data_IF_334135578925
#
_entry.id   IF_334135578925
#
_cell.length_a   1.000
_cell.length_b   1.000
_cell.length_c   1.000
_cell.angle_alpha   90.00
_cell.angle_beta   90.00
_cell.angle_gamma   90.00
#
_symmetry.space_group_name_H-M   'P 1'
#
loop_
_entity.id
_entity.type
_entity.pdbx_description
1 polymer ?
#
# COMPACT_ATOMS: atom_id res chain seq x y z
N UNK A 1 3.59 -14.99 3.06
CA UNK A 1 4.36 -14.53 2.52
C UNK A 1 5.86 -13.64 3.33
N UNK A 2 6.54 -13.80 2.70
CA UNK A 2 7.96 -12.99 2.84
C UNK A 2 8.14 -11.61 2.77
N UNK A 3 8.86 -11.05 3.43
CA UNK A 3 9.21 -9.48 3.09
C UNK A 3 8.79 -9.07 1.80
N UNK A 4 9.72 -9.73 1.05
CA UNK A 4 10.06 -9.14 -0.84
C UNK A 4 9.09 -9.54 -0.97
N UNK A 5 8.43 -10.92 -0.78
CA UNK A 5 6.90 -11.10 -1.43
C UNK A 5 5.79 -9.97 -1.21
N UNK A 6 5.96 -9.80 -0.30
CA UNK A 6 5.34 -8.42 0.41
C UNK A 6 4.75 -7.38 -0.49
N UNK A 7 6.40 -6.48 -0.45
CA UNK A 7 7.02 -5.44 -0.75
C UNK A 7 6.37 -5.25 -2.62
N UNK A 8 6.77 -6.74 -3.25
CA UNK A 8 6.30 -7.16 -4.20
C UNK A 8 4.67 -6.39 -4.33
N UNK A 9 4.23 -7.20 -3.75
CA UNK A 9 2.36 -7.12 -4.26
C UNK A 9 2.13 -5.25 -4.05
N UNK A 10 2.47 -4.95 -2.54
CA UNK A 10 2.61 -3.31 -2.49
C UNK A 10 2.52 -2.61 -3.74
N UNK A 11 3.92 -2.67 -4.56
CA UNK A 11 4.31 -2.58 -5.99
C UNK A 11 3.35 -2.55 -7.23
N UNK A 12 2.75 -3.69 -7.03
CA UNK A 12 2.01 -3.95 -8.12
C UNK A 12 0.51 -3.54 -7.81
N UNK A 13 0.18 -3.63 -6.84
CA UNK A 13 -1.29 -2.70 -6.41
C UNK A 13 -0.74 -0.93 -6.76
N UNK A 14 -0.12 -1.07 -6.26
CA UNK A 14 0.62 0.83 -6.49
C UNK A 14 0.45 1.09 -7.71
N UNK A 15 0.88 0.45 -8.73
CA UNK A 15 0.92 0.09 -10.73
C UNK A 15 -0.27 0.08 -10.83
N UNK A 16 -1.13 -0.62 -10.69
CA UNK A 16 -2.44 -1.38 -11.18
C UNK A 16 -3.80 -0.34 -10.65
N UNK A 17 -3.88 0.40 -9.36
CA UNK A 17 -5.36 0.35 -9.06
C UNK A 17 -5.06 1.93 -9.68
N UNK A 18 -6.05 2.23 -10.07
CA UNK A 18 -7.05 3.84 -10.55
C UNK A 18 -6.97 4.27 -9.33
N UNK A 19 -5.87 5.21 -9.35
CA UNK A 19 -6.27 6.58 -8.19
C UNK A 19 -5.78 7.70 -8.34
N UNK A 20 -5.92 8.74 -7.95
CA UNK A 20 -5.19 9.93 -8.60
C UNK A 20 -3.26 10.32 -8.56
N UNK A 21 -2.83 10.79 -9.16
CA UNK A 21 -1.19 11.01 -9.03
C UNK A 21 -0.58 11.25 -7.74
N UNK A 22 -1.46 12.39 -6.98
CA UNK A 22 -1.26 12.34 -5.65
C UNK A 22 -1.45 11.48 -4.98
N UNK A 23 -2.17 10.82 -4.67
CA UNK A 23 -2.23 9.76 -3.68
C UNK A 23 -1.39 8.65 -4.18
N UNK A 24 -0.67 8.08 -5.59
CA UNK A 24 0.09 7.12 -5.74
C UNK A 24 1.45 8.16 -5.06
N UNK A 25 1.50 8.86 -5.79
CA UNK A 25 3.01 9.41 -4.56
C UNK A 25 3.06 9.55 -3.50
N UNK A 26 1.93 9.98 -2.87
CA UNK A 26 2.15 9.98 -1.46
C UNK A 26 2.57 8.37 -0.60
N UNK A 27 1.38 7.52 -0.94
CA UNK A 27 1.72 5.86 -0.66
C UNK A 27 3.02 5.23 -1.26
N UNK A 28 3.50 5.77 -2.23
CA UNK A 28 5.07 5.34 -2.69
C UNK A 28 5.45 5.78 -1.56
N UNK A 29 5.88 7.38 -1.06
CA UNK A 29 6.70 7.45 -0.45
C UNK A 29 6.54 7.49 1.08
N UNK A 30 5.51 6.43 1.41
CA UNK A 30 5.00 5.95 2.39
C UNK A 30 5.67 4.79 2.12
N UNK A 31 5.70 3.88 1.41
CA UNK A 31 5.86 2.56 1.53
C UNK A 31 7.62 2.49 1.85
N UNK A 32 8.27 3.42 0.77
CA UNK A 32 9.81 3.93 0.74
C UNK A 32 10.43 4.83 2.27
N UNK A 33 9.81 5.02 2.88
CA UNK A 33 10.26 5.67 4.15
C UNK A 33 9.63 5.00 5.41
N UNK A 34 9.91 3.68 5.78
CA UNK A 34 8.63 3.22 6.88
C UNK A 34 9.79 3.51 7.96
N UNK A 35 8.69 4.34 9.72
CA UNK A 35 9.56 4.82 10.36
C UNK A 35 10.45 3.83 10.88
N UNK A 36 11.25 4.12 10.80
CA UNK A 36 13.17 3.70 11.22
C UNK A 36 13.75 3.15 12.45
N UNK A 37 12.15 3.89 13.64
CA UNK A 37 12.48 3.54 15.15
C UNK A 37 12.64 2.40 15.50
N UNK A 38 12.28 1.36 15.01
CA UNK A 38 12.11 0.09 15.58
C UNK A 38 12.22 -1.12 14.11
N UNK A 39 13.39 -1.39 13.70
CA UNK A 39 12.85 -3.06 13.10
C UNK A 39 12.26 -3.56 12.93
N UNK A 40 11.51 -3.98 14.76
CA UNK A 40 10.03 -4.72 14.42
C UNK A 40 9.37 -4.70 14.05
N UNK A 41 8.85 -3.11 14.16
CA UNK A 41 7.84 -2.61 13.40
C UNK A 41 7.56 -2.14 12.20
N UNK A 42 8.94 -2.21 11.51
CA UNK A 42 8.92 -2.19 9.94
C UNK A 42 7.60 -3.56 9.10
N UNK A 43 7.71 -4.72 9.65
CA UNK A 43 6.69 -5.42 9.49
C UNK A 43 5.22 -4.98 9.31
N UNK A 44 5.15 -4.58 10.87
CA UNK A 44 3.46 -4.19 11.25
C UNK A 44 3.20 -3.07 10.38
N UNK A 45 4.73 -1.87 10.30
CA UNK A 45 3.97 -1.24 9.00
C UNK A 45 3.64 -1.25 7.36
N UNK A 46 4.31 -2.87 7.09
CA UNK A 46 4.41 -3.09 6.09
C UNK A 46 2.72 -3.78 6.04
N UNK A 47 2.29 -4.36 7.05
CA UNK A 47 0.83 -4.84 6.59
C UNK A 47 -0.11 -3.67 6.89
N UNK A 48 0.23 -2.42 7.39
CA UNK A 48 -0.67 -1.27 7.56
C UNK A 48 -0.97 -0.81 6.32
N UNK A 49 -0.14 -0.73 5.52
CA UNK A 49 0.43 -0.45 3.98
C UNK A 49 -0.49 -1.53 3.16
N UNK A 50 -0.24 -2.51 3.24
CA UNK A 50 -1.31 -3.27 2.69
C UNK A 50 -2.87 -3.58 2.91
N UNK A 51 -3.00 -3.16 3.99
CA UNK A 51 -4.51 -3.37 4.70
C UNK A 51 -5.25 -2.00 3.92
N UNK A 52 -4.40 -0.85 3.72
CA UNK A 52 -5.34 0.62 3.19
C UNK A 52 -5.30 0.26 2.13
N UNK A 53 -4.08 -0.02 1.04
CA UNK A 53 -4.34 -0.56 -0.31
C UNK A 53 -5.51 -1.57 -0.67
N UNK A 54 -5.53 -2.91 0.06
CA UNK A 54 -6.91 -3.58 -0.12
C UNK A 54 -8.15 -2.76 0.47
N UNK A 55 -8.07 -1.80 1.09
CA UNK A 55 -9.45 -0.99 1.18
C UNK A 55 -9.78 -0.26 0.32
N UNK A 56 -8.85 0.71 -0.36
CA UNK A 56 -8.50 1.37 -1.20
C UNK A 56 -9.27 0.57 -2.35
N UNK A 57 -8.79 -0.40 -3.05
CA UNK A 57 -9.52 -1.50 -3.58
C UNK A 57 -10.48 -1.66 -3.99
N UNK A 58 -11.20 -2.13 -2.40
CA UNK A 58 -12.90 -2.36 -2.42
C UNK A 58 -13.40 -1.35 -2.46
N UNK A 59 -13.13 -0.28 -2.11
CA UNK A 59 -13.85 1.26 -1.73
C UNK A 59 -14.02 1.79 -4.08
N UNK A 60 -12.77 1.34 -4.53
CA UNK A 60 -12.56 1.90 -6.04
C UNK A 60 -13.54 0.88 -6.68
N UNK A 61 -13.78 -0.74 -6.25
CA UNK A 61 -14.55 -1.37 -6.78
C UNK A 61 -15.96 -0.85 -6.63
N UNK A 62 -16.47 -0.55 -5.17
CA UNK A 62 -18.04 -0.16 -4.84
C UNK A 62 -18.13 0.75 -5.39
N UNK A 63 -17.31 1.73 -5.37
CA UNK A 63 -17.84 3.36 -6.38
C UNK A 63 -18.17 3.04 -7.58
N UNK A 64 -18.25 1.71 -8.48
CA UNK A 64 -18.44 1.90 -10.14
C UNK A 64 -20.14 1.05 -9.90
N UNK A 65 -20.27 1.03 -8.91
CA UNK A 65 -22.45 0.50 -8.06
C UNK A 65 -22.68 2.03 -7.96
N UNK A 66 -22.20 2.98 -7.31
CA UNK A 66 -22.77 4.70 -6.85
C UNK A 66 -22.43 5.43 -7.56
#
# INVERSE_FOLDING_TARGET
MSESEFISEIDRVLGTMPMSQEMREFLTALRDNPPVAEQERVQAYLEWMELILITMQVVSELSKYF
#
